data_IF_486893198922
#
_entry.id   IF_486893198922
#
_cell.length_a   1.000
_cell.length_b   1.000
_cell.length_c   1.000
_cell.angle_alpha   90.00
_cell.angle_beta   90.00
_cell.angle_gamma   90.00
#
_symmetry.space_group_name_H-M   'P 1'
#
loop_
_entity.id
_entity.type
_entity.pdbx_description
1 polymer ?
#
# COMPACT_ATOMS: atom_id res chain seq x y z
N UNK A 1 -12.50 0.11 -13.71
CA UNK A 1 -10.80 -0.10 -13.68
C UNK A 1 -10.56 -1.85 -13.78
N UNK A 2 -9.86 -1.87 -14.54
CA UNK A 2 -9.39 -3.52 -14.89
C UNK A 2 -8.19 -4.05 -13.67
N UNK A 3 -8.21 -5.15 -13.47
CA UNK A 3 -7.42 -5.77 -12.08
C UNK A 3 -5.77 -5.41 -12.03
N UNK A 4 -5.22 -5.47 -13.45
CA UNK A 4 -3.94 -5.25 -13.31
C UNK A 4 -3.97 -3.62 -13.19
N UNK A 5 -4.41 -3.03 -13.42
CA UNK A 5 -4.34 -1.39 -13.75
C UNK A 5 -4.35 -0.90 -12.51
N UNK A 6 -5.38 -1.65 -11.37
CA UNK A 6 -5.64 -1.26 -10.17
C UNK A 6 -4.85 -1.49 -9.52
N UNK A 7 -3.97 -2.93 -9.61
CA UNK A 7 -3.12 -3.47 -9.03
C UNK A 7 -1.68 -2.60 -8.76
N UNK A 8 -1.63 -2.22 -10.13
CA UNK A 8 -0.25 -0.86 -10.40
C UNK A 8 -0.54 0.32 -9.29
N UNK A 9 -2.39 0.41 -9.96
CA UNK A 9 -1.87 1.57 -8.87
C UNK A 9 -2.12 1.60 -7.61
N UNK A 10 -2.46 0.61 -7.05
CA UNK A 10 -2.09 0.17 -5.39
C UNK A 10 -0.65 -0.36 -5.29
N UNK A 11 0.42 -0.43 -5.64
CA UNK A 11 1.74 -0.97 -5.49
C UNK A 11 2.41 1.07 -6.05
N UNK A 12 1.79 1.46 -6.66
CA UNK A 12 2.81 2.68 -6.88
C UNK A 12 2.11 3.60 -5.58
N UNK A 13 0.92 3.67 -5.11
CA UNK A 13 0.62 4.44 -3.94
C UNK A 13 1.46 4.01 -2.32
N UNK A 14 1.51 2.77 -2.50
CA UNK A 14 2.25 2.28 -1.25
C UNK A 14 3.58 2.76 -1.21
N UNK A 15 4.42 2.58 -2.22
CA UNK A 15 5.75 3.08 -2.87
C UNK A 15 5.78 4.76 -2.37
N UNK A 16 5.08 5.53 -2.97
CA UNK A 16 4.94 6.94 -2.57
C UNK A 16 4.90 6.93 -1.16
N UNK A 17 3.58 6.40 -0.56
CA UNK A 17 3.95 6.55 0.76
C UNK A 17 4.92 5.80 1.43
N UNK A 18 5.97 5.17 1.19
CA UNK A 18 7.12 4.82 2.02
C UNK A 18 8.30 5.87 1.88
N UNK A 19 8.08 6.20 0.39
CA UNK A 19 8.94 7.51 0.14
C UNK A 19 8.57 8.56 0.97
N UNK A 20 7.93 9.08 0.93
CA UNK A 20 6.85 10.33 1.93
C UNK A 20 7.25 10.07 3.49
N UNK A 21 6.68 8.42 3.94
CA UNK A 21 6.55 8.76 5.13
C UNK A 21 7.36 8.13 6.09
N UNK A 22 7.94 6.66 5.73
CA UNK A 22 9.01 5.91 6.08
C UNK A 22 10.42 6.89 5.88
N UNK A 23 10.80 7.30 4.90
CA UNK A 23 12.09 7.40 4.62
C UNK A 23 12.03 9.62 4.90
N UNK A 24 11.06 9.73 4.32
CA UNK A 24 11.01 11.69 4.68
C UNK A 24 12.03 11.93 3.01
N UNK A 25 13.27 12.60 3.77
CA UNK A 25 13.84 13.43 3.01
C UNK A 25 15.15 12.54 2.44
N UNK A 26 15.06 11.46 3.46
CA UNK A 26 16.16 10.48 3.48
C UNK A 26 16.02 9.55 1.83
N UNK A 27 17.11 8.66 2.08
CA UNK A 27 17.06 7.76 1.41
C UNK A 27 16.51 6.11 1.89
N UNK A 28 16.50 5.74 1.22
CA UNK A 28 15.82 3.76 1.82
C UNK A 28 15.79 3.59 0.35
N UNK A 29 15.54 1.92 1.11
CA UNK A 29 15.52 0.58 -0.20
C UNK A 29 13.98 0.35 0.13
N UNK A 30 13.12 -0.02 -0.69
CA UNK A 30 12.17 -0.87 -0.24
C UNK A 30 11.95 -2.30 -1.38
N UNK A 31 12.12 -3.21 -0.66
CA UNK A 31 11.30 -5.20 -0.83
C UNK A 31 10.62 -5.46 -1.79
N UNK A 32 10.25 -5.64 -3.06
CA UNK A 32 8.32 -5.65 -3.69
C UNK A 32 9.00 -7.75 -3.76
N UNK A 33 8.18 -8.35 -2.81
CA UNK A 33 7.85 -9.73 -3.16
C UNK A 33 6.42 -10.06 -3.66
N UNK A 34 6.37 -11.06 -4.68
CA UNK A 34 5.15 -11.37 -5.12
C UNK A 34 5.11 -13.09 -5.25
N UNK A 35 4.13 -13.37 -4.86
CA UNK A 35 3.92 -14.65 -4.52
C UNK A 35 2.30 -15.14 -5.34
N UNK A 36 2.00 -16.49 -5.38
CA UNK A 36 0.71 -16.77 -6.00
C UNK A 36 0.93 -18.04 -5.70
N UNK A 37 -0.49 -18.56 -5.24
CA UNK A 37 -1.14 -20.08 -4.94
C UNK A 37 -1.96 -20.24 -5.63
N UNK A 38 -1.48 -21.49 -6.45
CA UNK A 38 -2.48 -22.13 -7.34
C UNK A 38 -3.78 -22.64 -6.75
N UNK A 39 -3.82 -23.29 -5.92
CA UNK A 39 -4.83 -23.42 -5.13
C UNK A 39 -6.17 -22.40 -4.36
N UNK A 40 -5.58 -21.79 -3.88
CA UNK A 40 -6.35 -20.36 -3.68
C UNK A 40 -6.76 -19.46 -4.59
N UNK A 41 -5.82 -19.08 -5.68
CA UNK A 41 -5.83 -18.30 -6.93
C UNK A 41 -5.70 -17.08 -6.57
N UNK A 42 -4.85 -16.89 -5.16
CA UNK A 42 -4.68 -15.83 -4.46
C UNK A 42 -3.17 -15.14 -5.11
N UNK A 43 -2.75 -13.45 -5.75
CA UNK A 43 -1.44 -13.48 -5.51
C UNK A 43 -1.30 -12.36 -4.43
N UNK A 44 -0.44 -12.69 -3.78
CA UNK A 44 0.31 -11.34 -2.78
C UNK A 44 1.36 -10.71 -3.02
N UNK A 45 1.27 -9.66 -2.47
CA UNK A 45 1.90 -8.64 -2.78
C UNK A 45 2.59 -8.44 -1.75
N UNK A 46 3.56 -8.39 -1.28
CA UNK A 46 4.51 -8.17 0.48
C UNK A 46 5.64 -6.90 0.08
N UNK A 47 5.46 -5.62 0.27
CA UNK A 47 6.27 -4.38 0.73
C UNK A 47 7.03 -4.53 1.80
N UNK A 48 8.41 -4.62 1.65
CA UNK A 48 8.87 -3.74 3.03
C UNK A 48 10.06 -2.85 2.88
N UNK A 49 10.14 -2.41 3.67
CA UNK A 49 11.42 -1.13 3.97
C UNK A 49 11.86 -1.01 5.42
N UNK A 50 12.91 -0.57 5.87
CA UNK A 50 13.77 -0.17 6.82
C UNK A 50 13.38 1.08 7.41
N UNK A 51 12.47 2.15 6.99
CA UNK A 51 12.12 3.41 7.29
C UNK A 51 11.66 3.47 8.70
N UNK A 52 11.13 4.83 8.94
CA UNK A 52 10.32 5.15 9.98
C UNK A 52 9.19 4.23 10.26
N UNK A 53 8.71 3.61 11.51
CA UNK A 53 7.40 2.71 11.71
C UNK A 53 6.10 3.89 11.22
N UNK A 54 5.59 3.18 10.02
CA UNK A 54 4.59 3.70 9.49
C UNK A 54 3.06 2.92 9.06
N UNK A 55 1.93 2.80 9.78
CA UNK A 55 0.94 2.36 9.17
C UNK A 55 -0.30 3.06 8.12
N UNK A 56 -0.11 2.89 7.05
CA UNK A 56 -0.95 3.57 6.35
C UNK A 56 -2.19 3.48 6.33
N UNK A 57 -2.67 1.99 6.90
CA UNK A 57 -4.18 1.67 7.51
C UNK A 57 -4.87 2.46 8.05
N UNK A 58 -3.56 3.34 9.09
CA UNK A 58 -4.70 4.19 10.16
C UNK A 58 -5.08 5.26 9.93
N UNK A 59 -4.89 5.94 8.63
CA UNK A 59 -4.76 6.91 8.51
C UNK A 59 -6.35 7.00 7.78
N UNK A 60 -7.06 7.58 7.98
CA UNK A 60 -8.84 7.31 7.99
C UNK A 60 -8.98 7.39 6.59
N UNK A 61 -10.03 6.70 6.09
CA UNK A 61 -10.52 7.46 4.35
C UNK A 61 -11.01 8.72 4.11
N UNK A 62 -9.99 8.98 2.93
CA UNK A 62 -10.61 10.70 2.74
C UNK A 62 -12.31 10.72 2.06
N UNK A 63 -12.58 12.07 2.74
CA UNK A 63 -14.20 12.01 1.86
C UNK A 63 -13.98 12.62 0.54
N UNK A 64 -14.78 11.82 0.22
CA UNK A 64 -14.42 11.53 -1.61
C UNK A 64 -15.46 13.21 -1.82
N UNK A 65 -16.53 13.30 -1.17
CA UNK A 65 -17.44 14.54 -1.58
C UNK A 65 -16.36 16.28 -1.22
N UNK A 66 -14.91 16.05 -0.55
CA UNK A 66 -14.76 17.02 -1.12
C UNK A 66 -13.60 17.25 -2.61
N UNK A 67 -13.14 18.61 -2.86
CA UNK A 67 -12.76 18.63 -4.28
C UNK A 67 -11.07 17.66 -3.68
N UNK A 68 -10.29 17.81 -4.64
CA UNK A 68 -8.96 17.29 -4.83
C UNK A 68 -8.08 17.99 -4.28
N UNK A 69 -8.22 19.22 -4.17
CA UNK A 69 -7.14 20.51 -3.79
C UNK A 69 -7.46 20.27 -1.98
N UNK A 70 -8.86 20.06 -1.00
CA UNK A 70 -9.54 19.90 0.18
C UNK A 70 -8.88 18.72 0.75
N UNK A 71 -8.56 17.27 -0.12
CA UNK A 71 -7.98 15.86 0.24
C UNK A 71 -6.23 16.14 0.90
N UNK A 72 -6.37 15.60 1.63
CA UNK A 72 -5.03 15.17 2.02
C UNK A 72 -4.10 14.47 0.45
N UNK A 73 -2.92 14.45 0.81
CA UNK A 73 -1.91 14.14 -0.32
C UNK A 73 -1.76 12.52 -0.06
N UNK A 74 -2.08 11.52 -0.78
CA UNK A 74 -1.50 10.13 -0.58
C UNK A 74 -2.83 9.46 0.29
N UNK A 75 -4.25 10.12 0.85
CA UNK A 75 -5.29 9.43 1.43
C UNK A 75 -6.10 8.95 0.29
N UNK A 76 -6.17 9.65 -0.70
CA UNK A 76 -6.92 8.48 -1.75
C UNK A 76 -6.52 7.28 -2.35
N UNK A 77 -4.72 7.47 -2.78
CA UNK A 77 -4.50 6.00 -3.29
C UNK A 77 -4.76 4.79 -2.34
N UNK A 78 -4.51 5.21 -0.84
CA UNK A 78 -4.70 3.87 0.30
C UNK A 78 -5.93 3.60 0.35
N UNK A 79 -6.88 4.59 -0.36
CA UNK A 79 -8.45 4.21 0.31
C UNK A 79 -8.60 3.62 -0.94
N UNK A 80 -8.06 3.47 -2.35
CA UNK A 80 -8.06 2.75 -3.96
C UNK A 80 -7.27 1.15 -3.19
N UNK A 81 -6.44 1.19 -2.60
CA UNK A 81 -5.93 -0.16 -2.00
C UNK A 81 -6.90 -0.93 -1.78
N UNK A 82 -7.07 -0.30 -0.44
CA UNK A 82 -8.05 -1.03 0.52
C UNK A 82 -9.45 -1.85 -0.54
N UNK A 83 -9.56 -0.81 -1.24
CA UNK A 83 -11.01 -0.87 -1.94
C UNK A 83 -10.70 -2.56 -3.01
N UNK A 84 -9.29 -2.05 -3.42
CA UNK A 84 -8.83 -3.17 -4.81
C UNK A 84 -8.37 -4.41 -4.42
N UNK A 85 -7.79 -4.55 -2.96
CA UNK A 85 -7.21 -5.88 -2.43
C UNK A 85 -8.36 -6.57 -1.47
N UNK A 86 -8.49 -7.51 -2.05
CA UNK A 86 -9.27 -8.49 -0.85
C UNK A 86 -9.00 -8.37 0.61
N UNK A 87 -7.52 -8.64 0.93
CA UNK A 87 -7.02 -8.02 2.00
C UNK A 87 -5.82 -7.31 2.16
N UNK A 88 -5.36 -6.37 2.84
CA UNK A 88 -4.27 -5.22 3.18
C UNK A 88 -4.08 -5.27 4.56
N UNK A 89 -3.03 -5.90 4.89
CA UNK A 89 -2.47 -5.72 6.52
C UNK A 89 -0.84 -5.14 6.82
N UNK A 90 -0.81 -4.88 7.50
CA UNK A 90 0.58 -3.64 8.08
C UNK A 90 1.27 -4.92 9.31
N UNK A 91 1.96 -4.73 9.64
CA UNK A 91 3.01 -4.94 10.87
C UNK A 91 4.60 -4.17 10.87
N UNK A 92 5.05 -4.27 12.10
CA UNK A 92 6.29 -3.72 12.35
C UNK A 92 6.78 -4.56 12.95
N UNK A 93 7.48 -5.19 12.11
CA UNK A 93 9.13 -6.71 12.37
C UNK A 93 10.73 -6.47 12.01
N UNK A 94 11.04 -6.68 13.42
CA UNK A 94 12.88 -6.74 13.01
C UNK A 94 13.06 -5.26 12.21
N UNK A 95 12.50 -4.36 12.81
CA UNK A 95 12.97 -3.17 12.06
C UNK A 95 12.61 -2.80 10.98
N UNK A 96 11.15 -3.30 10.15
CA UNK A 96 10.70 -3.10 9.08
C UNK A 96 9.52 -3.10 8.89
N UNK A 97 8.80 -2.02 8.57
CA UNK A 97 7.56 -1.99 8.00
C UNK A 97 7.10 -3.21 6.88
N UNK A 98 6.28 -3.60 7.45
CA UNK A 98 5.62 -5.08 6.01
C UNK A 98 4.52 -5.01 5.90
N UNK A 99 3.75 -3.87 4.70
CA UNK A 99 3.09 -4.38 4.16
C UNK A 99 2.31 -5.51 3.20
N UNK A 100 1.27 -6.42 3.77
CA UNK A 100 1.03 -7.14 2.32
C UNK A 100 -0.82 -7.43 2.07
N UNK A 101 -1.03 -7.57 0.56
CA UNK A 101 -1.91 -7.08 0.03
C UNK A 101 -1.90 -8.33 -0.94
N UNK A 102 -3.27 -8.71 -0.53
CA UNK A 102 -3.55 -10.22 -1.00
C UNK A 102 -4.79 -10.15 -2.31
N UNK A 103 -4.69 -10.56 -3.28
CA UNK A 103 -6.37 -10.18 -4.33
C UNK A 103 -6.00 -12.02 -5.19
N UNK A 104 -7.85 -12.05 -4.72
CA UNK A 104 -7.99 -13.12 -5.70
C UNK A 104 -8.46 -13.17 -7.05
N UNK A 105 -8.21 -14.08 -8.12
CA UNK A 105 -8.25 -13.43 -9.46
C UNK A 105 -8.85 -15.08 -9.77
#
# INVERSE_FOLDING_TARGET
MKIQTAICVAIEEVFVNVAHYAYGDGEGDMVLGIGFDEESRNITFRMSDKGTPFDPLKKPDPDITLSAEEREIGGLGIFITKKTMDTVTYAYENGENILTMIKKI
#
